data_IF_848239455497
#
_entry.id   IF_848239455497
#
_cell.length_a   1.000
_cell.length_b   1.000
_cell.length_c   1.000
_cell.angle_alpha   90.00
_cell.angle_beta   90.00
_cell.angle_gamma   90.00
#
_symmetry.space_group_name_H-M   'P 1'
#
loop_
_entity.id
_entity.type
_entity.pdbx_description
1 polymer ?
#
# COMPACT_ATOMS: atom_id res chain seq x y z
N UNK A 1 15.01 -13.50 5.13
CA UNK A 1 14.51 -12.21 6.49
C UNK A 1 16.17 -12.41 7.45
N UNK A 2 16.71 -13.30 7.49
CA UNK A 2 18.24 -13.24 8.24
C UNK A 2 19.07 -12.51 7.66
N UNK A 3 19.38 -12.41 6.70
CA UNK A 3 19.95 -11.34 5.95
C UNK A 3 19.86 -10.18 5.86
N UNK A 4 18.93 -9.74 6.08
CA UNK A 4 18.41 -8.22 6.25
C UNK A 4 18.29 -8.16 7.94
N UNK A 5 17.86 -8.92 8.57
CA UNK A 5 18.30 -8.87 10.51
C UNK A 5 19.53 -8.37 10.76
N UNK A 6 20.49 -8.93 9.88
CA UNK A 6 22.05 -8.93 9.65
C UNK A 6 22.61 -7.88 9.79
N UNK A 7 22.24 -7.20 8.69
CA UNK A 7 21.92 -5.66 8.08
C UNK A 7 21.29 -4.86 8.95
N UNK A 8 20.74 -5.22 10.51
CA UNK A 8 20.00 -4.10 10.83
C UNK A 8 18.66 -3.55 10.69
N UNK A 9 18.14 -3.96 9.63
CA UNK A 9 16.55 -3.93 9.46
C UNK A 9 15.39 -3.70 10.36
N UNK A 10 14.88 -2.15 10.58
CA UNK A 10 14.29 -1.81 11.08
C UNK A 10 12.68 -2.17 11.05
N UNK A 11 12.43 -2.74 10.14
CA UNK A 11 10.88 -3.17 9.69
C UNK A 11 11.12 -3.98 8.54
N UNK A 12 10.30 -5.17 8.33
CA UNK A 12 9.78 -6.02 7.22
C UNK A 12 8.51 -5.93 7.06
N UNK A 13 7.88 -6.40 5.37
CA UNK A 13 7.06 -5.90 5.25
C UNK A 13 6.40 -7.47 4.21
N UNK A 14 5.81 -7.96 4.75
CA UNK A 14 5.25 -8.93 3.90
C UNK A 14 4.23 -8.60 2.82
N UNK A 15 4.44 -8.51 1.71
CA UNK A 15 3.59 -7.40 0.78
C UNK A 15 2.95 -8.64 -0.31
N UNK A 16 2.01 -8.36 -0.66
CA UNK A 16 1.08 -9.71 -1.19
C UNK A 16 -0.30 -8.76 -1.98
N UNK A 17 -0.77 -9.62 -2.91
CA UNK A 17 -2.19 -9.25 -3.36
C UNK A 17 -3.15 -9.86 -2.77
N UNK A 18 -2.56 -10.61 -1.66
CA UNK A 18 -3.97 -11.55 -1.15
C UNK A 18 -3.23 -11.89 0.51
N UNK A 19 -3.00 -10.79 1.43
CA UNK A 19 -2.35 -11.06 2.80
C UNK A 19 -3.32 -11.95 3.54
N UNK A 20 -4.76 -12.31 3.39
CA UNK A 20 -5.34 -13.49 4.21
C UNK A 20 -5.20 -14.60 3.14
N UNK A 21 -3.98 -15.34 3.04
CA UNK A 21 -3.76 -16.56 2.60
C UNK A 21 -3.02 -16.90 3.87
N UNK A 22 -3.07 -18.43 3.37
CA UNK A 22 -2.51 -19.11 4.51
C UNK A 22 -0.54 -19.44 4.82
N UNK A 23 -0.48 -18.81 3.01
CA UNK A 23 1.26 -18.75 3.33
C UNK A 23 1.67 -17.68 3.90
N UNK A 24 1.18 -16.42 3.53
CA UNK A 24 1.07 -15.25 4.52
C UNK A 24 1.52 -15.48 6.12
N UNK A 25 0.04 -15.38 6.33
CA UNK A 25 -0.25 -16.09 7.55
C UNK A 25 1.11 -16.99 8.26
N UNK A 26 1.60 -18.02 7.89
CA UNK A 26 2.42 -19.05 8.16
C UNK A 26 4.15 -18.40 7.98
N UNK A 27 4.13 -17.83 6.41
CA UNK A 27 5.29 -17.05 7.09
C UNK A 27 5.25 -15.85 8.04
N UNK A 28 4.39 -15.23 8.01
CA UNK A 28 4.35 -14.17 9.33
C UNK A 28 4.66 -14.51 10.30
N UNK A 29 3.90 -15.87 11.20
CA UNK A 29 4.11 -16.62 12.10
C UNK A 29 5.77 -17.33 12.58
N UNK A 30 6.25 -17.85 11.88
CA UNK A 30 7.46 -18.46 11.16
C UNK A 30 8.06 -17.16 11.51
N UNK A 31 8.59 -16.23 10.86
CA UNK A 31 9.27 -14.46 11.07
C UNK A 31 9.30 -14.75 12.47
N UNK A 32 8.29 -13.86 13.27
CA UNK A 32 7.47 -13.65 14.57
C UNK A 32 8.05 -15.07 15.48
N UNK A 33 8.25 -16.35 15.44
CA UNK A 33 8.94 -17.08 15.75
C UNK A 33 10.74 -17.22 16.48
N UNK A 34 11.47 -16.82 14.88
CA UNK A 34 12.60 -16.84 15.15
C UNK A 34 12.77 -15.33 15.49
N UNK A 35 12.51 -14.22 15.23
CA UNK A 35 12.53 -12.95 15.77
C UNK A 35 11.41 -12.29 16.28
N UNK A 36 10.97 -12.15 17.50
CA UNK A 36 10.13 -11.74 18.35
C UNK A 36 9.91 -10.95 18.06
N UNK A 37 11.23 -9.84 18.35
CA UNK A 37 11.36 -8.02 18.12
C UNK A 37 11.40 -7.24 16.99
N UNK A 38 11.29 -8.34 15.83
CA UNK A 38 11.29 -7.34 14.80
C UNK A 38 10.20 -7.16 13.96
N UNK A 39 9.96 -6.18 14.18
CA UNK A 39 8.96 -5.29 13.01
C UNK A 39 8.28 -5.95 11.97
N UNK A 40 6.94 -6.21 11.90
CA UNK A 40 6.38 -7.18 10.87
C UNK A 40 5.31 -6.04 10.23
N UNK A 41 5.56 -5.81 8.96
CA UNK A 41 4.02 -5.52 8.34
C UNK A 41 3.16 -6.46 7.62
N UNK A 42 1.90 -7.08 7.08
CA UNK A 42 1.51 -7.73 6.60
C UNK A 42 0.49 -7.32 6.09
N UNK A 43 0.45 -7.55 4.26
CA UNK A 43 -1.09 -7.30 3.79
C UNK A 43 -0.58 -7.80 2.22
N UNK A 44 -1.55 -7.35 0.66
CA UNK A 44 -2.89 -6.38 1.65
C UNK A 44 -3.94 -7.28 1.75
N UNK A 45 -4.62 -6.96 2.69
CA UNK A 45 -5.95 -6.92 3.04
C UNK A 45 -6.98 -5.93 2.98
N UNK A 46 -8.18 -6.60 2.73
CA UNK A 46 -9.52 -5.30 2.78
C UNK A 46 -10.67 -6.06 3.39
N UNK A 47 -10.49 -6.90 4.98
CA UNK A 47 -11.98 -7.48 5.75
C UNK A 47 -11.29 -7.14 7.01
N UNK A 48 -12.33 -6.92 8.05
CA UNK A 48 -11.98 -7.25 9.14
C UNK A 48 -11.68 -8.81 9.78
N UNK A 49 -12.09 -9.51 9.03
CA UNK A 49 -11.76 -10.93 9.46
C UNK A 49 -9.91 -10.82 9.19
N UNK A 50 -9.72 -10.66 7.88
CA UNK A 50 -8.22 -10.90 7.76
C UNK A 50 -7.51 -10.28 8.24
N UNK A 51 -7.68 -8.71 8.82
CA UNK A 51 -7.18 -7.82 9.77
C UNK A 51 -6.80 -9.12 10.91
N UNK A 52 -8.23 -9.05 11.85
CA UNK A 52 -8.18 -10.46 12.74
C UNK A 52 -7.11 -11.60 12.41
N UNK A 53 -7.09 -12.53 11.17
CA UNK A 53 -6.37 -13.38 11.23
C UNK A 53 -4.87 -12.75 11.37
N UNK A 54 -4.56 -11.64 10.69
CA UNK A 54 -3.28 -11.54 11.12
C UNK A 54 -2.75 -10.92 12.40
N UNK A 55 -3.57 -9.92 13.14
CA UNK A 55 -3.57 -9.83 14.49
C UNK A 55 -3.39 -10.57 15.44
N UNK A 56 -4.05 -12.07 14.91
CA UNK A 56 -4.14 -13.27 15.67
C UNK A 56 -2.26 -13.74 15.54
N UNK A 57 -1.89 -13.43 14.19
CA UNK A 57 -0.70 -14.39 13.90
C UNK A 57 0.91 -13.48 14.65
N UNK A 58 0.89 -12.64 14.96
CA UNK A 58 1.43 -11.46 15.88
C UNK A 58 2.07 -10.31 14.93
N UNK A 59 1.44 -9.86 13.64
CA UNK A 59 1.89 -8.98 13.19
C UNK A 59 2.10 -7.67 13.93
N UNK A 60 2.54 -6.26 13.55
CA UNK A 60 2.60 -5.13 13.96
C UNK A 60 2.31 -4.05 13.17
N UNK A 61 1.66 -4.80 12.08
CA UNK A 61 0.67 -3.48 11.79
C UNK A 61 0.06 -4.22 9.70
N UNK A 62 -1.21 -3.56 10.26
CA UNK A 62 -1.79 -4.31 8.84
C UNK A 62 -1.84 -3.53 7.55
N UNK A 63 -1.42 -3.89 6.63
CA UNK A 63 -1.60 -2.73 5.34
C UNK A 63 -2.82 -3.40 4.51
N UNK A 64 -3.71 -2.15 4.07
CA UNK A 64 -5.34 -2.42 4.05
C UNK A 64 -5.42 -1.95 2.23
N UNK A 65 -6.07 -2.55 1.43
CA UNK A 65 -6.04 -1.94 0.24
C UNK A 65 -5.92 -2.68 -1.01
N UNK A 66 -6.94 -3.73 -1.46
CA UNK A 66 -7.27 -4.81 -2.76
C UNK A 66 -7.35 -3.84 -3.85
N UNK A 67 -6.83 -3.39 -4.94
CA UNK A 67 -6.99 -2.88 -5.94
C UNK A 67 -7.41 -1.59 -6.57
N UNK A 68 -7.30 -0.73 -4.85
CA UNK A 68 -7.47 0.65 -4.83
C UNK A 68 -6.30 1.62 -6.03
N UNK A 69 -5.78 1.23 -6.17
CA UNK A 69 -4.05 1.69 -6.71
C UNK A 69 -4.06 2.43 -8.31
N UNK A 70 -4.26 3.73 -8.63
CA UNK A 70 -4.19 3.83 -9.92
C UNK A 70 -3.78 3.51 -11.41
N UNK A 71 -2.76 1.90 -10.88
CA UNK A 71 -2.70 1.50 -12.20
C UNK A 71 -2.88 -0.14 -11.49
N UNK A 72 -3.76 -0.35 -10.45
CA UNK A 72 -3.81 -1.71 -10.61
C UNK A 72 -5.10 -1.65 -11.24
N UNK A 73 -5.11 -3.04 -12.00
CA UNK A 73 -6.71 -3.26 -12.87
C UNK A 73 -6.81 -4.33 -12.03
N UNK A 74 -6.99 -5.05 -11.03
CA UNK A 74 -7.45 -6.34 -10.12
C UNK A 74 -8.68 -6.81 -9.93
N UNK A 75 -9.13 -5.39 -9.98
CA UNK A 75 -10.82 -4.91 -9.56
C UNK A 75 -11.63 -5.53 -11.12
N UNK A 76 -10.48 -5.02 -11.90
CA UNK A 76 -11.42 -4.82 -13.14
C UNK A 76 -11.02 -6.16 -13.84
N UNK A 77 -9.71 -7.14 -14.26
CA UNK A 77 -9.61 -8.09 -14.70
C UNK A 77 -10.12 -9.13 -13.57
N UNK A 78 -9.91 -9.57 -12.40
CA UNK A 78 -10.15 -10.42 -11.62
C UNK A 78 -11.67 -10.09 -10.89
N UNK A 79 -12.50 -8.95 -10.81
CA UNK A 79 -13.31 -8.70 -10.58
C UNK A 79 -13.57 -9.01 -9.07
N UNK A 80 -12.12 -8.28 -7.86
CA UNK A 80 -11.63 -8.52 -6.50
C UNK A 80 -11.08 -7.41 -6.29
N UNK A 81 -12.07 -6.87 -5.36
CA UNK A 81 -11.90 -5.19 -4.45
C UNK A 81 -13.01 -4.62 -3.96
N UNK A 82 -12.67 -3.94 -2.79
CA UNK A 82 -13.52 -3.52 -1.39
C UNK A 82 -13.72 -2.19 -1.19
N UNK A 83 -14.27 -1.02 -1.85
CA UNK A 83 -14.13 0.32 -1.84
C UNK A 83 -13.55 0.34 -0.62
N UNK A 84 -12.14 1.71 -0.58
CA UNK A 84 -11.18 1.59 0.48
C UNK A 84 -11.66 2.19 1.78
N UNK A 85 -12.60 2.96 1.68
CA UNK A 85 -13.14 3.33 3.12
C UNK A 85 -13.36 2.22 3.90
N UNK A 86 -14.32 1.81 3.18
CA UNK A 86 -15.36 0.54 4.04
C UNK A 86 -14.36 -0.82 3.95
N UNK A 87 -13.22 -0.77 3.47
CA UNK A 87 -12.12 -1.70 4.04
C UNK A 87 -11.19 -1.51 5.11
N UNK A 88 -11.04 0.06 4.94
CA UNK A 88 -10.14 0.72 6.14
C UNK A 88 -10.97 0.79 7.41
N UNK A 89 -12.00 1.09 7.46
CA UNK A 89 -12.95 1.17 8.58
C UNK A 89 -13.20 -0.29 8.97
N UNK A 90 -13.74 -1.18 8.26
CA UNK A 90 -13.56 -2.78 8.58
C UNK A 90 -12.14 -4.01 9.01
N UNK A 91 -11.49 -3.66 8.99
CA UNK A 91 -9.96 -3.37 9.26
C UNK A 91 -9.79 -2.98 10.53
N UNK A 92 -9.32 -1.71 10.37
CA UNK A 92 -9.54 -0.92 11.70
C UNK A 92 -10.63 -1.66 12.79
N UNK A 93 -11.50 -1.87 12.58
CA UNK A 93 -12.31 -1.93 13.65
C UNK A 93 -12.06 -3.51 14.30
N UNK A 94 -11.03 -4.41 14.06
CA UNK A 94 -10.48 -5.63 14.27
C UNK A 94 -9.06 -5.24 14.96
N UNK A 95 -8.11 -4.49 14.10
CA UNK A 95 -7.18 -4.00 14.42
C UNK A 95 -6.90 -3.36 15.59
N UNK A 96 -8.20 -2.46 15.82
CA UNK A 96 -7.71 -1.56 17.16
C UNK A 96 -7.94 -2.30 18.75
N UNK A 97 -8.89 -3.56 18.63
CA UNK A 97 -8.78 -4.47 19.42
C UNK A 97 -7.45 -5.19 20.12
N UNK A 98 -6.53 -4.94 19.12
CA UNK A 98 -5.18 -5.63 19.53
C UNK A 98 -4.23 -4.62 19.96
N UNK A 99 -4.56 -3.30 19.35
CA UNK A 99 -3.68 -1.91 19.50
C UNK A 99 -2.78 -2.02 18.03
N UNK A 100 -2.73 -2.60 16.97
CA UNK A 100 -2.35 -2.82 15.50
C UNK A 100 -2.42 -1.71 14.53
N UNK A 101 -1.44 -1.07 14.36
CA UNK A 101 -2.16 0.40 13.22
C UNK A 101 -2.36 -0.33 12.00
N UNK A 102 -3.44 0.64 11.07
CA UNK A 102 -3.67 0.34 9.91
C UNK A 102 -2.93 1.38 9.13
N UNK A 103 -2.12 0.60 7.62
CA UNK A 103 -2.04 1.31 6.91
C UNK A 103 -3.07 1.49 5.90
N UNK A 104 -3.60 2.63 5.07
CA UNK A 104 -4.17 2.74 4.44
C UNK A 104 -3.52 2.85 3.37
N UNK A 105 -3.75 1.79 2.00
CA UNK A 105 -2.93 1.78 0.93
C UNK A 105 -3.78 1.89 -0.43
N UNK A 106 -3.42 2.82 -1.23
CA UNK A 106 -4.10 3.35 -2.72
C UNK A 106 -5.35 3.96 -2.62
N UNK A 107 -5.43 4.51 -3.67
CA UNK A 107 -7.04 5.34 -4.01
C UNK A 107 -6.77 6.92 -3.78
N UNK A 108 -5.41 6.92 -2.72
CA UNK A 108 -5.69 8.32 -2.59
C UNK A 108 -5.30 9.89 -3.69
N UNK A 109 -5.89 10.19 -4.18
CA UNK A 109 -5.68 11.23 -5.38
C UNK A 109 -5.32 12.94 -5.02
N UNK A 110 -6.42 12.72 -3.68
CA UNK A 110 -5.96 14.33 -3.56
C UNK A 110 -5.78 14.34 -1.98
N UNK A 111 -5.59 15.57 -1.13
CA UNK A 111 -5.00 15.54 0.37
C UNK A 111 -6.57 15.32 1.26
N UNK A 112 -7.56 15.46 0.09
CA UNK A 112 -8.70 15.08 0.92
C UNK A 112 -9.22 13.97 1.20
N UNK A 113 -8.35 12.91 0.83
CA UNK A 113 -8.92 11.37 0.96
C UNK A 113 -7.45 11.17 1.62
N UNK A 114 -6.71 11.50 1.97
CA UNK A 114 -5.75 11.51 3.37
C UNK A 114 -6.66 12.01 4.59
N UNK A 115 -7.24 12.37 4.48
CA UNK A 115 -8.60 12.99 5.80
C UNK A 115 -9.14 12.42 5.69
N UNK A 116 -9.82 11.90 4.70
CA UNK A 116 -10.83 10.33 5.33
C UNK A 116 -10.23 9.23 5.11
N UNK A 117 -9.20 8.86 4.70
CA UNK A 117 -8.14 7.43 5.16
C UNK A 117 -8.21 7.10 6.79
N UNK A 118 -7.21 9.04 6.87
CA UNK A 118 -7.78 8.56 8.74
C UNK A 118 -8.62 8.31 9.80
N UNK A 119 -9.32 9.48 9.56
CA UNK A 119 -11.29 9.34 9.92
C UNK A 119 -11.63 8.30 9.63
N UNK A 120 -11.47 7.06 8.54
CA UNK A 120 -12.19 5.55 8.92
C UNK A 120 -10.59 5.11 9.88
N UNK A 121 -9.75 5.25 10.07
CA UNK A 121 -8.93 4.50 11.22
C UNK A 121 -7.72 4.36 10.57
N UNK A 122 -6.93 4.83 9.24
CA UNK A 122 -5.73 4.65 9.07
C UNK A 122 -5.20 5.36 9.82
N UNK A 123 -3.70 5.28 10.01
CA UNK A 123 -2.74 5.85 10.93
C UNK A 123 -1.82 6.00 10.05
N UNK A 124 -1.58 5.59 9.18
CA UNK A 124 -0.49 5.57 7.66
C UNK A 124 -1.21 5.74 6.35
N UNK A 125 -0.94 6.54 5.56
CA UNK A 125 -1.10 6.65 4.32
C UNK A 125 -0.47 5.98 3.25
N UNK A 126 -0.68 5.36 2.71
CA UNK A 126 1.05 4.52 1.37
C UNK A 126 0.29 5.28 0.09
N UNK A 127 0.77 5.68 -0.35
CA UNK A 127 1.27 6.83 -1.46
C UNK A 127 1.50 6.63 -2.67
N UNK A 128 1.08 5.97 -3.43
CA UNK A 128 1.80 5.43 -5.15
C UNK A 128 1.53 7.04 -5.89
N UNK A 129 0.80 7.33 -6.97
CA UNK A 129 0.85 7.97 -8.19
C UNK A 129 0.88 9.75 -7.43
N UNK A 130 0.67 9.40 -6.28
CA UNK A 130 0.57 11.25 -5.77
C UNK A 130 2.11 11.65 -6.13
N UNK A 131 3.18 10.48 -5.51
CA UNK A 131 4.73 10.51 -5.50
C UNK A 131 5.44 10.20 -6.47
N UNK A 132 4.49 9.43 -7.50
CA UNK A 132 4.84 8.92 -8.94
C UNK A 132 5.97 10.17 -9.93
N UNK A 133 5.48 10.93 -9.72
CA UNK A 133 6.01 12.01 -10.52
C UNK A 133 6.77 13.00 -10.10
N UNK A 134 7.58 12.95 -8.44
CA UNK A 134 8.55 13.60 -8.23
C UNK A 134 10.49 13.33 -8.44
N UNK A 135 10.60 14.24 -8.38
CA UNK A 135 12.40 13.91 -8.75
C UNK A 135 12.87 12.54 -8.09
N UNK A 136 12.53 12.63 -6.59
CA UNK A 136 13.03 11.43 -6.04
C UNK A 136 12.51 10.00 -6.44
N UNK A 137 11.40 9.74 -7.63
CA UNK A 137 10.85 8.58 -7.07
C UNK A 137 11.52 8.15 -7.96
N UNK A 138 10.97 7.16 -8.28
CA UNK A 138 11.86 6.30 -9.41
C UNK A 138 11.18 6.24 -11.09
N UNK A 139 11.75 5.70 -11.89
CA UNK A 139 10.94 6.25 -13.70
C UNK A 139 12.13 6.98 -13.86
N UNK A 140 11.81 6.51 -15.58
CA UNK A 140 12.58 7.34 -16.50
C UNK A 140 11.71 8.81 -16.96
N UNK A 141 12.44 9.86 -17.29
CA UNK A 141 11.90 10.86 -17.76
C UNK A 141 11.07 10.89 -18.73
N UNK A 142 10.44 11.29 -19.35
CA UNK A 142 9.83 11.40 -21.59
C UNK A 142 9.35 12.84 -21.49
N UNK A 143 9.62 13.34 -22.86
CA UNK A 143 9.07 14.44 -23.26
C UNK A 143 7.58 14.19 -23.87
N UNK A 144 6.26 14.07 -23.76
CA UNK A 144 5.49 14.19 -24.60
C UNK A 144 4.51 15.34 -24.77
N UNK A 145 4.19 15.86 -25.72
CA UNK A 145 3.59 16.60 -26.41
C UNK A 145 4.24 17.97 -25.28
N UNK A 146 5.29 18.49 -25.56
CA UNK A 146 6.20 19.28 -24.44
C UNK A 146 5.94 19.21 -23.68
N UNK A 147 5.59 18.43 -22.71
CA UNK A 147 5.41 18.14 -21.24
C UNK A 147 6.28 17.16 -20.93
N UNK A 148 7.11 17.29 -19.50
CA UNK A 148 8.05 16.33 -18.73
C UNK A 148 6.79 15.35 -17.96
N UNK A 149 6.87 14.33 -18.15
CA UNK A 149 6.43 12.99 -17.88
C UNK A 149 7.50 12.14 -16.65
N UNK A 150 7.30 11.34 -16.06
CA UNK A 150 7.84 10.20 -15.44
C UNK A 150 6.91 8.98 -16.07
N UNK A 151 7.39 7.41 -16.15
CA UNK A 151 7.34 6.00 -16.69
C UNK A 151 6.77 5.62 -15.25
N UNK A 152 5.60 5.41 -14.87
CA UNK A 152 5.02 4.86 -13.46
C UNK A 152 4.38 3.55 -14.61
N UNK A 153 4.59 1.69 -13.37
CA UNK A 153 4.11 1.38 -13.41
C UNK A 153 3.32 0.21 -12.48
N UNK A 154 2.47 -0.37 -12.53
CA UNK A 154 1.79 -0.85 -11.32
C UNK A 154 2.87 -2.70 -11.47
N UNK A 155 2.90 -3.11 -9.70
CA UNK A 155 3.54 -4.60 -9.47
C UNK A 155 2.99 -5.54 -10.68
N UNK A 156 2.26 -5.73 -10.36
CA UNK A 156 0.92 -6.33 -11.84
C UNK A 156 1.14 -6.13 -13.24
N UNK A 157 1.87 -4.80 -13.95
CA UNK A 157 2.19 -5.26 -15.41
C UNK A 157 2.85 -6.13 -15.61
N UNK A 158 2.67 -6.10 -16.94
CA UNK A 158 3.69 -6.97 -17.34
C UNK A 158 5.54 -6.98 -17.33
N UNK A 159 5.51 -5.54 -17.48
CA UNK A 159 7.37 -4.89 -17.33
C UNK A 159 7.56 -5.46 -15.94
N UNK A 160 6.54 -4.83 -14.78
CA UNK A 160 7.10 -5.12 -13.92
C UNK A 160 6.98 -7.15 -13.44
N UNK A 161 6.19 -7.91 -13.68
CA UNK A 161 6.26 -9.19 -13.80
C UNK A 161 7.13 -10.18 -14.38
N UNK A 162 8.22 -9.45 -15.10
CA UNK A 162 9.03 -9.62 -16.15
C UNK A 162 10.22 -9.56 -15.18
N UNK A 163 10.08 -8.32 -14.30
CA UNK A 163 11.15 -8.55 -13.54
C UNK A 163 11.21 -9.10 -12.26
N UNK A 164 10.58 -9.69 -12.13
CA UNK A 164 10.48 -10.77 -10.33
C UNK A 164 9.14 -10.20 -9.67
N UNK A 165 8.03 -9.74 -10.28
CA UNK A 165 6.57 -9.83 -9.18
C UNK A 165 5.45 -10.37 -9.51
N UNK A 166 6.10 -11.75 -10.45
CA UNK A 166 4.95 -12.72 -10.63
C UNK A 166 4.31 -13.46 -9.27
N UNK A 167 5.32 -13.52 -8.30
CA UNK A 167 4.88 -14.10 -7.44
C UNK A 167 3.52 -13.78 -6.68
N UNK A 168 3.67 -12.20 -6.37
CA UNK A 168 2.89 -11.31 -5.83
C UNK A 168 1.41 -11.58 -6.35
N UNK A 169 1.36 -12.05 -7.97
CA UNK A 169 0.27 -12.30 -8.66
C UNK A 169 -0.21 -14.03 -8.48
N UNK A 170 0.69 -14.90 -7.94
CA UNK A 170 0.50 -16.39 -8.11
C UNK A 170 0.89 -17.26 -9.80
N UNK A 171 1.35 -16.41 -10.43
CA UNK A 171 2.22 -16.35 -11.87
C UNK A 171 3.39 -16.86 -12.03
N UNK A 172 4.40 -17.76 -11.24
CA UNK A 172 5.77 -18.11 -11.01
C UNK A 172 5.96 -18.76 -12.08
N UNK A 173 5.20 -19.84 -12.18
CA UNK A 173 5.07 -20.89 -13.44
C UNK A 173 4.50 -20.48 -14.40
N UNK A 174 3.45 -19.60 -14.45
CA UNK A 174 2.84 -19.15 -15.77
C UNK A 174 3.38 -18.98 -16.94
N UNK A 175 2.97 -19.91 -18.07
CA UNK A 175 3.63 -19.85 -19.72
C UNK A 175 3.38 -18.22 -20.11
N UNK A 176 2.10 -17.73 -19.84
CA UNK A 176 1.89 -16.93 -20.30
C UNK A 176 1.45 -15.71 -19.33
N UNK A 177 1.42 -14.48 -18.91
CA UNK A 177 1.31 -14.13 -18.14
C UNK A 177 -0.19 -13.03 -18.54
N UNK A 178 -1.15 -12.98 -17.17
CA UNK A 178 -2.42 -12.16 -17.87
C UNK A 178 -2.24 -10.56 -16.24
N UNK A 179 -1.65 -9.57 -17.04
CA UNK A 179 -1.72 -8.74 -15.85
C UNK A 179 -3.02 -7.98 -15.29
N UNK A 180 -2.43 -7.35 -13.70
CA UNK A 180 -3.30 -7.19 -13.10
C UNK A 180 -2.88 -5.53 -12.63
N UNK A 181 -2.02 -4.83 -13.90
CA UNK A 181 -2.03 -3.76 -13.63
C UNK A 181 -0.94 -3.11 -14.93
N UNK A 182 -1.13 -1.83 -15.01
CA UNK A 182 -0.65 -0.56 -16.45
C UNK A 182 0.63 -0.41 -16.01
N UNK A 183 1.43 0.12 -17.25
CA UNK A 183 2.48 0.96 -17.08
C UNK A 183 1.57 2.32 -17.78
N UNK A 184 2.43 3.04 -17.34
CA UNK A 184 1.81 4.84 -17.52
C UNK A 184 2.53 6.22 -17.70
N UNK A 185 2.17 6.94 -18.14
CA UNK A 185 2.50 7.88 -17.43
C UNK A 185 2.43 9.14 -16.52
N UNK A 186 2.96 9.78 -15.52
CA UNK A 186 2.00 10.48 -14.57
C UNK A 186 2.53 12.22 -14.90
N UNK A 187 2.45 13.10 -14.82
CA UNK A 187 2.95 14.67 -15.12
C UNK A 187 4.08 14.45 -13.63
N UNK A 188 5.28 14.93 -13.97
CA UNK A 188 6.30 15.48 -13.34
C UNK A 188 5.92 17.04 -12.33
N UNK A 189 6.46 17.00 -11.23
CA UNK A 189 6.10 17.53 -9.96
C UNK A 189 7.06 18.08 -9.42
N UNK A 190 8.34 17.98 -9.84
CA UNK A 190 9.37 18.63 -9.27
C UNK A 190 9.39 17.42 -7.74
N UNK A 191 10.20 18.25 -6.72
CA UNK A 191 10.48 17.97 -5.48
C UNK A 191 9.30 17.30 -5.00
N UNK A 192 9.50 16.18 -4.30
CA UNK A 192 8.53 15.86 -3.09
C UNK A 192 8.11 16.34 -2.16
N UNK A 193 8.91 17.18 -1.27
CA UNK A 193 8.83 18.02 -0.70
C UNK A 193 7.38 19.26 -0.74
N UNK A 194 7.86 19.37 -1.74
CA UNK A 194 6.58 20.49 -2.14
C UNK A 194 5.18 20.00 -2.63
N UNK A 195 4.95 18.84 -2.49
CA UNK A 195 4.15 17.58 -3.05
C UNK A 195 3.33 17.76 -2.00
N UNK A 196 4.44 17.52 -0.48
CA UNK A 196 4.17 16.70 0.61
C UNK A 196 3.61 17.68 1.46
N UNK A 197 4.33 19.34 1.27
CA UNK A 197 4.00 20.54 1.93
C UNK A 197 2.07 20.36 1.61
N UNK A 198 2.46 20.29 0.48
CA UNK A 198 0.81 20.59 -0.32
C UNK A 198 -0.67 19.49 0.60
N UNK A 199 0.22 18.51 0.89
CA UNK A 199 -1.18 17.47 0.80
C UNK A 199 -1.49 17.88 2.72
N UNK A 200 -0.05 17.77 3.58
CA UNK A 200 -0.13 17.86 4.88
C UNK A 200 -1.16 19.27 5.31
N UNK A 201 -0.83 20.54 4.09
CA UNK A 201 -1.91 21.73 4.15
C UNK A 201 -2.82 20.99 4.08
N UNK A 202 -3.77 20.40 3.06
CA UNK A 202 -4.62 19.67 2.92
C UNK A 202 -5.32 19.30 4.30
N UNK A 203 -4.33 18.21 5.00
CA UNK A 203 -4.58 17.18 6.01
C UNK A 203 -5.08 18.17 7.30
N UNK A 204 -4.03 19.45 7.25
CA UNK A 204 -4.63 20.11 8.31
C UNK A 204 -5.92 21.20 8.07
N UNK A 205 -6.28 21.98 6.87
CA UNK A 205 -7.66 21.96 6.60
C UNK A 205 -8.74 21.40 7.27
N UNK A 206 -8.41 20.32 6.68
CA UNK A 206 -9.56 19.11 7.06
C UNK A 206 -9.76 18.89 9.05
N UNK A 207 -8.68 18.74 9.30
CA UNK A 207 -8.76 18.83 10.68
C UNK A 207 -9.38 19.67 11.32
N UNK A 208 -8.98 20.83 10.93
CA UNK A 208 -9.88 22.44 11.28
C UNK A 208 -11.19 22.18 10.94
N UNK A 209 -11.71 22.04 10.16
CA UNK A 209 -12.94 22.01 9.96
C UNK A 209 -13.38 20.61 10.71
N UNK A 210 -13.18 19.80 11.06
CA UNK A 210 -13.58 18.85 12.01
C UNK A 210 -13.66 18.97 13.66
N UNK A 211 -12.72 20.37 13.91
CA UNK A 211 -12.38 20.97 14.64
C UNK A 211 -11.46 19.80 15.81
N UNK A 212 -10.38 18.80 15.05
CA UNK A 212 -9.52 18.03 15.58
C UNK A 212 -8.18 18.59 15.43
N UNK A 213 -8.16 18.41 17.01
CA UNK A 213 -6.43 19.75 17.32
C UNK A 213 -5.65 18.28 17.38
N UNK A 214 -5.74 16.63 17.54
CA UNK A 214 -5.00 15.84 17.09
C UNK A 214 -5.56 14.90 16.34
N UNK A 215 -4.48 14.09 16.24
CA UNK A 215 -5.01 12.95 14.63
C UNK A 215 -6.06 11.63 15.59
N UNK A 216 -5.71 11.59 16.69
CA UNK A 216 -6.00 10.24 17.36
C UNK A 216 -7.34 11.29 17.80
#
# INVERSE_FOLDING_TARGET
>A
VEALVNASVDCIVIDSAHGHSKNIITTLKEIKAAYPELQVIAGNIATGAAAKALCEAGVDAVKVGIGPGSICTTRVVAGIGVPQVTADMDAYAEAKKYGIPVIADGGIKFSGDIVKAIAAGGNVCMLGSLLAGCDEAPGSFELFQGRKYKVYRGMGSIAAMENGSKDRYFQTDAKKLVPEGVEGRVAYKGLVEDTIFQLMGGLRSGMGYCGAQTIP
#
